data_IF_760216320221
#
_entry.id   IF_760216320221
#
_cell.length_a   1.000
_cell.length_b   1.000
_cell.length_c   1.000
_cell.angle_alpha   90.00
_cell.angle_beta   90.00
_cell.angle_gamma   90.00
#
_symmetry.space_group_name_H-M   'P 1'
#
loop_
_entity.id
_entity.type
_entity.pdbx_description
1 polymer ?
#
# COMPACT_ATOMS: atom_id res chain seq x y z
N UNK A 1 -56.81 45.95 28.69
CA UNK A 1 -56.38 44.83 29.07
C UNK A 1 -56.05 43.78 28.44
N UNK A 2 -54.63 43.51 28.67
CA UNK A 2 -54.15 42.40 27.62
C UNK A 2 -53.74 41.38 28.09
N UNK A 3 -54.34 40.61 27.25
CA UNK A 3 -53.43 38.75 27.67
C UNK A 3 -53.42 38.38 26.02
N UNK A 4 -51.93 38.06 25.80
CA UNK A 4 -51.40 37.56 25.04
C UNK A 4 -51.07 35.80 24.79
N UNK A 5 -51.56 35.12 24.15
CA UNK A 5 -51.61 33.47 24.17
C UNK A 5 -49.93 33.70 24.15
N UNK A 6 -49.38 32.81 25.25
CA UNK A 6 -48.50 32.73 25.45
C UNK A 6 -47.82 30.82 25.30
N UNK A 7 -47.63 30.57 24.04
CA UNK A 7 -47.24 29.28 23.55
C UNK A 7 -45.53 28.50 23.80
N UNK A 8 -45.20 28.00 24.47
CA UNK A 8 -44.05 27.51 24.74
C UNK A 8 -43.16 27.18 23.63
N UNK A 9 -42.17 27.70 22.87
CA UNK A 9 -41.33 27.54 22.11
C UNK A 9 -40.49 26.65 22.40
N UNK A 10 -40.41 25.29 21.70
CA UNK A 10 -39.33 23.97 21.75
C UNK A 10 -38.34 24.54 21.56
N UNK A 11 -36.97 24.31 22.23
CA UNK A 11 -35.56 24.15 22.79
C UNK A 11 -35.07 23.25 21.60
N UNK A 12 -34.73 24.07 21.02
CA UNK A 12 -33.86 23.15 19.88
C UNK A 12 -32.40 22.84 20.97
N UNK A 13 -32.48 21.40 20.65
CA UNK A 13 -30.65 20.67 21.29
C UNK A 13 -30.03 20.79 20.33
N UNK A 14 -28.85 21.80 20.89
CA UNK A 14 -27.70 21.95 20.01
C UNK A 14 -27.23 20.29 19.79
N UNK A 15 -26.03 19.99 19.32
CA UNK A 15 -25.65 18.69 19.29
C UNK A 15 -24.66 18.63 20.13
N UNK A 16 -24.75 17.67 20.89
CA UNK A 16 -23.91 17.37 21.99
C UNK A 16 -22.23 17.08 21.32
N UNK A 17 -21.24 17.70 22.26
CA UNK A 17 -20.30 17.51 22.50
C UNK A 17 -19.72 16.07 22.51
N UNK A 18 -19.22 15.47 21.95
CA UNK A 18 -18.49 13.49 22.14
C UNK A 18 -18.13 14.04 23.48
N UNK A 19 -18.73 12.56 24.04
CA UNK A 19 -18.21 11.90 25.02
C UNK A 19 -16.74 11.61 25.06
N UNK A 20 -16.28 11.80 26.35
CA UNK A 20 -15.01 11.62 26.83
C UNK A 20 -14.20 10.17 26.48
N UNK A 21 -15.07 9.11 26.39
CA UNK A 21 -14.37 7.75 26.63
C UNK A 21 -14.32 6.68 25.41
N UNK A 22 -14.29 7.65 24.00
CA UNK A 22 -13.16 7.33 22.82
C UNK A 22 -11.99 6.78 22.95
N UNK A 23 -10.89 6.58 22.94
CA UNK A 23 -9.70 6.37 22.43
C UNK A 23 -9.53 7.83 21.83
N UNK A 24 -9.37 9.08 22.17
CA UNK A 24 -9.28 10.33 21.49
C UNK A 24 -7.89 10.15 19.77
N UNK A 25 -8.36 9.19 19.34
CA UNK A 25 -8.04 9.10 18.09
C UNK A 25 -7.62 10.58 17.46
N UNK A 26 -6.43 11.00 17.15
CA UNK A 26 -6.11 12.50 16.48
C UNK A 26 -7.13 12.41 15.27
N UNK A 27 -7.65 13.83 15.39
CA UNK A 27 -8.36 14.04 13.35
C UNK A 27 -7.45 13.34 12.49
N UNK A 28 -5.99 13.99 12.97
CA UNK A 28 -5.37 14.20 11.23
C UNK A 28 -5.08 12.21 11.06
N UNK A 29 -5.08 11.25 12.57
CA UNK A 29 -4.73 10.26 12.19
C UNK A 29 -6.70 9.25 11.45
N UNK A 30 -7.47 10.10 11.77
CA UNK A 30 -8.98 9.65 11.00
C UNK A 30 -9.13 10.31 9.61
N UNK A 31 -8.12 11.21 9.55
CA UNK A 31 -8.51 11.95 8.20
C UNK A 31 -7.59 10.72 7.17
N UNK A 32 -6.33 10.39 7.69
CA UNK A 32 -5.47 9.38 7.19
C UNK A 32 -6.06 8.26 6.71
N UNK A 33 -6.49 7.47 7.59
CA UNK A 33 -6.97 6.72 7.35
C UNK A 33 -8.39 6.01 6.41
N UNK A 34 -9.20 7.30 6.27
CA UNK A 34 -10.17 7.77 5.62
C UNK A 34 -9.59 7.59 4.39
N UNK A 35 -8.48 8.66 4.10
CA UNK A 35 -8.33 8.60 3.14
C UNK A 35 -7.79 7.80 2.24
N UNK A 36 -7.00 6.49 2.95
CA UNK A 36 -6.32 5.67 2.66
C UNK A 36 -7.62 4.58 2.38
N UNK A 37 -8.78 4.24 3.14
CA UNK A 37 -9.96 3.66 2.69
C UNK A 37 -10.44 4.07 0.97
N UNK A 38 -10.57 5.15 1.20
CA UNK A 38 -11.49 6.25 -0.01
C UNK A 38 -10.90 5.46 -1.49
N UNK A 39 -9.62 5.94 -1.28
CA UNK A 39 -8.50 6.09 -2.51
C UNK A 39 -8.49 4.18 -2.66
N UNK A 40 -8.19 3.29 -2.22
CA UNK A 40 -7.80 2.23 -2.41
C UNK A 40 -8.86 1.80 -3.13
N UNK A 41 -10.39 2.07 -2.97
CA UNK A 41 -11.22 1.33 -3.24
C UNK A 41 -11.93 2.47 -4.68
N UNK A 42 -11.75 3.72 -4.70
CA UNK A 42 -12.14 4.40 -6.05
C UNK A 42 -11.49 5.52 -6.84
N UNK A 43 -10.16 5.52 -6.23
CA UNK A 43 -8.69 5.96 -7.13
C UNK A 43 -8.70 7.06 -6.34
N UNK A 44 -7.61 7.82 -6.11
CA UNK A 44 -7.45 9.41 -6.17
C UNK A 44 -7.98 10.46 -6.78
N UNK A 45 -8.33 9.87 -8.15
CA UNK A 45 -9.13 11.21 -9.22
C UNK A 45 -10.45 11.62 -8.62
N UNK A 46 -11.23 10.04 -8.17
CA UNK A 46 -12.73 10.85 -7.85
C UNK A 46 -12.66 10.75 -6.20
N UNK A 47 -11.50 10.67 -5.75
CA UNK A 47 -12.22 11.07 -4.04
C UNK A 47 -11.75 12.52 -3.56
N UNK A 48 -12.70 13.39 -2.88
CA UNK A 48 -12.82 14.47 -2.79
C UNK A 48 -12.35 14.83 -1.48
N UNK A 49 -11.54 15.60 -0.97
CA UNK A 49 -11.77 16.52 0.46
C UNK A 49 -12.87 16.80 1.17
N UNK A 50 -13.51 17.04 0.13
CA UNK A 50 -15.28 17.14 0.91
C UNK A 50 -15.77 15.70 1.23
N UNK A 51 -15.98 14.43 0.54
CA UNK A 51 -15.96 13.37 1.20
C UNK A 51 -14.95 12.46 2.43
N UNK A 52 -13.65 13.05 2.31
CA UNK A 52 -13.21 11.93 3.60
C UNK A 52 -13.81 12.94 4.48
N UNK A 53 -13.38 14.29 4.73
CA UNK A 53 -14.36 15.28 5.57
C UNK A 53 -15.87 14.83 6.19
N UNK A 54 -16.76 15.01 5.24
CA UNK A 54 -18.02 14.53 6.00
C UNK A 54 -17.88 12.83 6.57
N UNK A 55 -16.97 11.84 5.97
CA UNK A 55 -16.99 10.65 6.39
C UNK A 55 -16.30 11.05 7.99
N UNK A 56 -15.15 11.64 8.00
CA UNK A 56 -14.91 12.04 9.82
C UNK A 56 -15.78 13.08 10.51
N UNK A 57 -16.45 13.95 9.62
CA UNK A 57 -17.11 14.45 10.65
C UNK A 57 -16.57 15.53 11.03
N UNK A 58 -15.89 16.12 10.18
CA UNK A 58 -14.74 17.37 9.95
C UNK A 58 -15.34 18.16 9.00
N UNK A 59 -14.39 19.26 9.38
CA UNK A 59 -14.71 20.56 8.37
C UNK A 59 -13.43 20.07 7.27
N UNK A 60 -13.04 21.36 6.30
CA UNK A 60 -12.18 21.21 5.26
C UNK A 60 -11.25 22.44 5.95
N UNK A 61 -11.52 23.03 6.66
CA UNK A 61 -10.22 24.36 7.23
C UNK A 61 -9.77 22.62 8.26
N UNK A 62 -10.38 21.26 8.65
CA UNK A 62 -8.86 20.75 9.42
C UNK A 62 -8.22 19.95 8.89
N UNK A 63 -8.75 19.60 7.30
CA UNK A 63 -7.52 19.16 6.28
C UNK A 63 -6.55 20.24 6.46
N UNK A 64 -7.21 22.04 5.84
CA UNK A 64 -5.89 22.61 5.37
C UNK A 64 -5.05 23.42 7.11
N UNK A 65 -5.46 22.97 8.16
CA UNK A 65 -4.70 22.85 9.35
C UNK A 65 -3.68 21.78 9.91
N UNK A 66 -4.04 20.74 9.59
CA UNK A 66 -3.25 19.15 9.70
C UNK A 66 -2.15 19.24 8.41
N UNK A 67 -2.31 19.51 7.17
CA UNK A 67 -1.88 19.23 6.38
C UNK A 67 -1.87 20.04 5.18
N UNK A 68 -2.17 21.48 5.48
CA UNK A 68 -2.07 22.43 4.25
C UNK A 68 -2.55 22.22 3.31
N UNK A 69 -3.16 20.90 2.99
CA UNK A 69 -4.24 21.35 1.69
C UNK A 69 -4.64 19.67 1.62
N UNK A 70 -5.69 19.70 0.44
CA UNK A 70 -5.97 18.24 0.12
C UNK A 70 -5.14 17.03 -0.47
N UNK A 71 -4.06 18.28 -1.27
CA UNK A 71 -2.15 17.33 -2.17
C UNK A 71 -1.60 16.24 -0.64
N UNK A 72 -1.59 17.63 0.33
CA UNK A 72 -1.07 17.19 1.36
C UNK A 72 -1.53 16.28 2.14
N UNK A 73 -2.57 15.67 2.47
CA UNK A 73 -3.35 14.86 2.97
C UNK A 73 -3.49 13.50 2.02
N UNK A 74 -3.53 13.55 0.90
CA UNK A 74 -3.11 12.58 -0.43
C UNK A 74 -1.22 12.07 0.04
N UNK A 75 -0.81 13.30 0.07
CA UNK A 75 0.81 12.83 -0.15
C UNK A 75 0.92 12.16 1.39
N UNK A 76 0.61 12.30 2.76
CA UNK A 76 0.97 11.70 4.22
C UNK A 76 0.24 10.09 3.55
N UNK A 77 -1.48 10.57 3.18
CA UNK A 77 -1.69 8.89 3.26
C UNK A 77 -0.91 8.39 2.48
N UNK A 78 -0.33 8.96 1.33
CA UNK A 78 0.51 7.93 0.37
C UNK A 78 1.68 7.38 0.68
N UNK A 79 2.36 8.18 2.00
CA UNK A 79 3.51 7.79 2.98
C UNK A 79 3.34 6.90 3.78
N UNK A 80 1.94 7.15 4.63
CA UNK A 80 1.70 5.79 5.38
C UNK A 80 1.34 4.49 4.87
N UNK A 81 0.50 4.01 3.72
CA UNK A 81 0.20 3.33 3.09
C UNK A 81 0.95 2.20 2.41
N UNK A 82 2.63 2.86 1.83
CA UNK A 82 3.39 2.65 1.30
C UNK A 82 4.47 1.62 2.85
N UNK A 83 4.57 2.74 3.95
CA UNK A 83 5.22 1.96 4.99
C UNK A 83 4.61 0.44 5.15
N UNK A 84 3.24 0.57 5.17
CA UNK A 84 2.09 -0.34 5.97
C UNK A 84 2.25 -1.26 4.93
N UNK A 85 2.43 -1.27 3.44
CA UNK A 85 2.84 -2.21 2.72
C UNK A 85 3.68 -2.75 2.80
N UNK A 86 5.21 -2.22 2.63
CA UNK A 86 6.53 -2.65 2.95
C UNK A 86 6.59 -3.68 4.30
N UNK A 87 5.83 -3.58 5.52
CA UNK A 87 5.73 -3.60 6.79
C UNK A 87 4.93 -5.06 6.66
N UNK A 88 4.06 -4.95 5.55
CA UNK A 88 2.95 -5.96 5.75
C UNK A 88 3.57 -7.04 4.42
N UNK A 89 4.47 -6.82 3.74
CA UNK A 89 4.99 -7.81 2.98
C UNK A 89 5.95 -9.01 4.16
N UNK A 90 6.20 -7.48 4.40
CA UNK A 90 7.48 -8.52 5.46
C UNK A 90 6.65 -9.74 6.84
N UNK A 91 6.14 -8.97 7.13
CA UNK A 91 5.10 -9.90 7.91
C UNK A 91 4.43 -11.42 7.50
N UNK A 92 4.38 -11.42 6.50
CA UNK A 92 3.96 -12.99 5.56
C UNK A 92 5.12 -13.57 5.27
N UNK A 93 6.12 -12.61 4.97
CA UNK A 93 7.50 -13.29 4.68
C UNK A 93 7.95 -14.51 6.10
N UNK A 94 8.00 -13.52 7.11
CA UNK A 94 8.43 -14.21 8.67
C UNK A 94 7.31 -15.13 8.74
N UNK A 95 6.35 -14.82 8.47
CA UNK A 95 5.38 -15.87 8.60
C UNK A 95 5.37 -17.24 7.87
N UNK A 96 6.07 -17.69 7.01
CA UNK A 96 6.44 -18.46 5.84
C UNK A 96 6.62 -19.15 6.69
N UNK A 97 6.97 -20.78 6.09
CA UNK A 97 7.84 -21.53 6.92
C UNK A 97 9.40 -20.87 6.35
N UNK A 98 10.22 -21.81 7.24
CA UNK A 98 12.18 -21.68 6.46
C UNK A 98 12.01 -22.51 5.68
N UNK A 99 11.82 -22.05 3.96
CA UNK A 99 12.21 -23.31 3.28
C UNK A 99 11.94 -21.81 1.93
N UNK A 100 12.96 -21.60 1.50
CA UNK A 100 13.51 -20.53 0.54
C UNK A 100 11.95 -19.70 -0.36
N UNK A 101 11.59 -21.38 -1.51
CA UNK A 101 10.29 -21.07 -2.13
C UNK A 101 9.22 -20.70 -1.06
N UNK A 102 9.03 -20.70 -0.22
CA UNK A 102 8.01 -20.85 0.65
C UNK A 102 8.20 -19.12 1.24
N UNK A 103 9.32 -18.65 1.40
CA UNK A 103 9.03 -17.69 2.30
C UNK A 103 9.02 -16.55 0.27
N UNK A 104 9.49 -16.41 -0.87
CA UNK A 104 9.40 -15.64 -1.74
C UNK A 104 8.25 -16.10 -2.32
N UNK A 105 7.52 -16.96 -2.06
CA UNK A 105 5.80 -17.48 -2.36
C UNK A 105 4.67 -16.17 -2.07
N UNK A 106 5.29 -16.51 -0.16
CA UNK A 106 4.34 -15.47 0.94
C UNK A 106 5.01 -14.15 -0.19
N UNK A 107 5.77 -13.36 -0.24
CA UNK A 107 6.37 -12.39 -0.45
C UNK A 107 5.68 -11.80 -2.13
N UNK A 108 5.72 -12.83 -2.59
CA UNK A 108 4.21 -12.36 -4.38
C UNK A 108 3.47 -12.30 -3.76
N UNK A 109 2.46 -13.47 -2.80
CA UNK A 109 1.17 -13.28 -2.96
C UNK A 109 0.72 -12.08 -2.04
N UNK A 110 1.64 -11.27 -0.77
CA UNK A 110 1.06 -11.00 -0.02
C UNK A 110 1.18 -9.38 -1.00
N UNK A 111 1.99 -9.30 -1.89
CA UNK A 111 2.54 -8.17 -3.21
C UNK A 111 0.94 -8.16 -4.03
N UNK A 112 0.31 -9.53 -4.40
CA UNK A 112 -0.64 -9.16 -5.17
C UNK A 112 -1.68 -8.89 -4.89
N UNK A 113 -1.71 -9.62 -3.37
CA UNK A 113 -3.07 -9.55 -2.48
C UNK A 113 -3.59 -8.02 -2.35
N UNK A 114 -2.10 -7.07 -1.68
CA UNK A 114 -2.25 -5.87 -1.32
C UNK A 114 -2.61 -5.23 -2.72
N UNK A 115 -2.06 -5.49 -3.86
CA UNK A 115 -2.56 -4.72 -4.90
C UNK A 115 -3.84 -4.71 -5.23
N UNK A 116 -5.04 -6.01 -5.22
CA UNK A 116 -6.16 -6.26 -5.74
C UNK A 116 -7.23 -5.34 -4.30
N UNK A 117 -6.57 -5.37 -3.12
CA UNK A 117 -7.24 -4.48 -2.19
C UNK A 117 -6.97 -3.08 -1.98
N UNK A 118 -6.06 -2.53 -2.80
CA UNK A 118 -5.69 -1.11 -2.87
C UNK A 118 -5.06 -1.10 -4.05
N UNK A 119 -6.24 -1.32 -5.19
CA UNK A 119 -5.81 -0.56 -6.49
C UNK A 119 -5.41 0.66 -7.05
N UNK A 120 -6.43 1.84 -6.20
CA UNK A 120 -6.35 3.17 -6.40
C UNK A 120 -5.23 3.71 -5.78
N UNK A 121 -4.32 3.20 -5.08
CA UNK A 121 -3.46 3.28 -4.56
C UNK A 121 -2.08 2.59 -5.36
N UNK A 122 -2.23 1.69 -5.81
CA UNK A 122 -1.78 0.74 -6.77
C UNK A 122 -0.98 1.97 -8.00
N UNK A 123 -2.36 2.66 -8.17
CA UNK A 123 -2.48 3.66 -9.79
C UNK A 123 -1.41 4.62 -9.62
N UNK A 124 -1.79 4.94 -7.98
CA UNK A 124 -0.94 6.32 -7.80
C UNK A 124 0.44 5.99 -7.72
N UNK A 125 0.52 5.14 -7.01
CA UNK A 125 2.51 4.31 -6.94
C UNK A 125 3.04 4.24 -8.25
N UNK A 126 2.59 3.29 -9.06
CA UNK A 126 3.28 3.12 -10.62
C UNK A 126 2.74 4.03 -11.59
N UNK A 127 1.79 4.78 -11.69
CA UNK A 127 1.83 6.07 -12.61
C UNK A 127 1.62 7.59 -11.68
N UNK A 128 2.64 7.81 -10.99
CA UNK A 128 2.57 8.67 -9.82
C UNK A 128 2.14 10.51 -10.44
N UNK A 129 2.40 10.40 -12.30
CA UNK A 129 1.68 11.81 -12.92
C UNK A 129 0.03 11.28 -12.71
N UNK A 130 -0.50 10.25 -12.59
CA UNK A 130 -1.72 10.37 -11.69
C UNK A 130 -2.37 11.44 -11.25
N UNK A 131 -1.71 11.34 -10.21
CA UNK A 131 -1.54 12.29 -8.83
C UNK A 131 -0.72 13.10 -8.63
N UNK A 132 0.24 13.85 -9.85
CA UNK A 132 1.53 14.43 -9.26
C UNK A 132 1.84 15.68 -8.50
N UNK A 133 0.54 16.31 -8.69
CA UNK A 133 0.89 17.36 -6.87
C UNK A 133 1.21 16.71 -6.13
N UNK A 134 0.48 15.50 -5.58
CA UNK A 134 0.34 15.05 -4.25
C UNK A 134 1.54 14.02 -3.86
N UNK A 135 2.17 13.33 -5.74
CA UNK A 135 3.18 12.34 -5.07
C UNK A 135 4.46 13.52 -4.68
N UNK A 136 4.51 14.29 -5.61
CA UNK A 136 5.59 15.51 -5.36
C UNK A 136 5.47 15.77 -4.26
N UNK A 137 4.68 16.00 -3.20
CA UNK A 137 4.95 16.57 -1.89
C UNK A 137 4.95 16.14 -1.05
N UNK A 138 4.55 14.22 -1.62
CA UNK A 138 4.84 12.81 -0.63
C UNK A 138 6.28 12.62 -0.98
N UNK A 139 7.38 12.89 -2.07
CA UNK A 139 8.24 12.89 -2.37
C UNK A 139 9.28 14.06 -1.45
N UNK A 140 8.51 14.91 -1.28
CA UNK A 140 9.77 16.54 -0.66
C UNK A 140 9.35 16.26 1.04
N UNK A 141 8.30 16.02 0.94
CA UNK A 141 7.77 16.10 2.40
C UNK A 141 8.54 14.33 3.42
N UNK A 142 8.23 13.32 2.63
CA UNK A 142 8.23 11.76 3.39
C UNK A 142 9.72 11.21 2.77
N UNK A 143 10.04 11.66 1.46
CA UNK A 143 10.79 10.77 0.39
C UNK A 143 12.13 10.12 1.20
N UNK A 144 12.75 10.94 2.28
CA UNK A 144 13.60 10.06 2.87
C UNK A 144 13.37 9.15 2.90
N UNK A 145 12.34 8.72 4.20
CA UNK A 145 11.90 7.24 4.57
C UNK A 145 10.98 6.69 3.79
N UNK A 146 10.40 6.79 2.70
CA UNK A 146 9.56 5.86 2.21
C UNK A 146 11.34 5.47 1.22
N UNK A 147 11.79 6.29 0.57
CA UNK A 147 13.17 5.28 -0.37
C UNK A 147 13.94 4.31 0.90
N UNK A 148 14.07 4.63 1.67
CA UNK A 148 14.81 3.64 2.58
C UNK A 148 13.75 2.77 2.57
N UNK A 149 12.45 2.61 3.00
CA UNK A 149 11.54 1.76 3.18
C UNK A 149 11.55 1.10 1.48
N UNK A 150 11.43 1.78 0.48
CA UNK A 150 12.15 0.98 -0.86
C UNK A 150 13.08 0.25 -1.47
N UNK A 151 14.21 0.73 -0.61
CA UNK A 151 15.44 0.04 -0.19
C UNK A 151 15.40 -1.24 0.45
N UNK A 152 14.83 -1.19 1.66
CA UNK A 152 14.91 -2.39 2.29
C UNK A 152 14.23 -3.19 1.84
N UNK A 153 12.93 -2.88 1.03
CA UNK A 153 12.07 -4.02 0.14
C UNK A 153 12.66 -4.49 -0.86
N UNK A 154 13.58 -3.73 -1.72
CA UNK A 154 14.21 -4.60 -3.09
C UNK A 154 15.46 -5.51 -2.11
N UNK A 155 16.21 -4.63 -0.78
CA UNK A 155 17.00 -5.50 -0.47
C UNK A 155 16.56 -7.29 -0.10
N UNK A 156 15.55 -6.91 0.46
CA UNK A 156 14.58 -8.22 1.02
C UNK A 156 14.58 -8.97 -0.20
N UNK A 157 13.74 -8.53 -1.10
CA UNK A 157 13.55 -9.06 -2.77
C UNK A 157 14.68 -9.81 -3.26
N UNK A 158 15.57 -9.03 -3.53
CA UNK A 158 16.87 -9.48 -4.00
C UNK A 158 17.49 -10.93 -2.58
N UNK A 159 17.63 -10.63 -1.46
CA UNK A 159 17.88 -11.57 -0.50
C UNK A 159 16.91 -12.88 -0.58
N UNK A 160 15.70 -12.80 -0.83
CA UNK A 160 14.64 -13.51 -0.92
C UNK A 160 14.96 -14.62 -2.16
N UNK A 161 15.58 -13.73 -3.44
CA UNK A 161 16.07 -14.40 -4.56
C UNK A 161 17.14 -15.55 -4.45
N UNK A 162 18.41 -14.97 -3.73
CA UNK A 162 19.61 -15.23 -3.84
C UNK A 162 19.43 -16.38 -2.84
N UNK A 163 18.31 -16.52 -1.82
CA UNK A 163 17.97 -17.99 -0.83
C UNK A 163 17.57 -18.87 -1.54
N UNK A 164 16.25 -18.75 -2.89
CA UNK A 164 15.80 -19.41 -3.66
C UNK A 164 16.72 -19.91 -4.43
N UNK A 165 17.62 -19.44 -4.88
CA UNK A 165 18.85 -20.01 -5.84
C UNK A 165 19.79 -21.00 -5.27
N UNK A 166 19.77 -19.92 -4.15
CA UNK A 166 21.29 -21.21 -3.51
C UNK A 166 20.86 -22.37 -2.66
N UNK A 167 18.89 -22.48 -2.30
CA UNK A 167 18.72 -23.19 -1.40
C UNK A 167 18.89 -22.68 0.05
N UNK A 168 19.26 -21.72 0.27
CA UNK A 168 19.69 -21.34 1.75
C UNK A 168 18.50 -20.29 2.36
N UNK A 169 18.29 -19.99 3.64
CA UNK A 169 17.53 -19.50 4.00
C UNK A 169 18.62 -18.28 5.17
N UNK A 170 17.87 -16.90 4.87
CA UNK A 170 18.93 -15.81 5.55
C UNK A 170 18.47 -15.90 6.65
N UNK A 171 19.29 -15.12 7.43
CA UNK A 171 18.29 -14.30 8.66
C UNK A 171 18.29 -13.34 8.91
N UNK A 172 18.10 -12.45 7.73
CA UNK A 172 17.65 -11.08 7.37
C UNK A 172 18.10 -9.95 8.77
N UNK A 173 19.15 -9.86 9.31
CA UNK A 173 19.26 -9.49 10.38
C UNK A 173 19.38 -8.09 10.03
N UNK A 174 18.88 -7.22 9.09
CA UNK A 174 19.23 -6.00 8.64
C UNK A 174 17.50 -4.90 8.01
N UNK A 175 17.82 -3.72 8.48
CA UNK A 175 16.84 -2.78 8.64
C UNK A 175 16.95 -1.82 7.81
N UNK A 176 16.47 -0.74 7.57
CA UNK A 176 16.35 0.85 6.62
C UNK A 176 18.26 1.32 6.83
N UNK A 177 18.56 0.88 7.89
CA UNK A 177 20.09 1.60 8.18
C UNK A 177 21.03 0.54 7.94
N UNK A 178 20.88 -0.48 7.53
CA UNK A 178 22.23 -1.75 7.89
C UNK A 178 22.20 -2.60 7.12
N UNK A 179 20.94 -2.53 5.80
CA UNK A 179 20.96 -3.62 4.56
C UNK A 179 22.45 -3.65 4.02
N UNK A 180 22.29 -4.94 3.63
CA UNK A 180 23.91 -5.06 2.85
C UNK A 180 24.00 -4.92 1.45
N UNK A 181 24.44 -3.40 0.97
CA UNK A 181 24.20 -2.81 -0.13
C UNK A 181 25.07 -3.51 -0.92
N UNK A 182 26.09 -3.03 -0.70
CA UNK A 182 27.10 -3.64 -1.59
C UNK A 182 27.63 -4.92 -2.01
N UNK A 183 27.23 -5.84 -0.90
CA UNK A 183 27.23 -7.17 -0.96
C UNK A 183 26.04 -7.93 -1.90
N UNK A 184 24.81 -6.56 -2.00
CA UNK A 184 24.08 -7.30 -2.89
C UNK A 184 24.27 -6.75 -4.13
N UNK A 185 24.77 -5.46 -4.27
CA UNK A 185 25.11 -5.26 -5.30
C UNK A 185 26.02 -5.70 -6.36
N UNK A 186 27.01 -6.61 -5.50
CA UNK A 186 28.16 -7.41 -5.88
C UNK A 186 27.60 -8.90 -6.36
N UNK A 187 26.32 -9.30 -6.34
CA UNK A 187 25.92 -10.58 -7.06
C UNK A 187 25.19 -9.67 -7.93
N UNK A 188 25.71 -9.64 -9.07
CA UNK A 188 24.79 -9.11 -10.58
C UNK A 188 23.51 -10.53 -10.97
N UNK A 189 23.58 -11.45 -10.76
CA UNK A 189 23.00 -12.47 -11.19
C UNK A 189 21.66 -12.52 -10.56
N UNK A 190 21.88 -12.37 -8.94
CA UNK A 190 21.03 -12.27 -8.22
C UNK A 190 20.10 -11.31 -7.96
N UNK A 191 20.69 -9.68 -8.37
CA UNK A 191 20.08 -8.52 -8.33
C UNK A 191 19.50 -8.70 -9.72
N UNK A 192 19.83 -8.99 -10.90
CA UNK A 192 19.09 -8.94 -12.23
C UNK A 192 18.15 -9.99 -12.25
N UNK A 193 17.78 -11.50 -11.42
CA UNK A 193 16.74 -12.14 -11.19
C UNK A 193 15.56 -11.45 -9.82
N UNK A 194 16.48 -10.83 -9.19
CA UNK A 194 15.61 -9.76 -8.07
C UNK A 194 14.62 -8.87 -8.71
N UNK A 195 15.35 -8.07 -9.76
CA UNK A 195 14.88 -7.20 -10.69
C UNK A 195 13.73 -7.39 -11.35
N UNK A 196 14.06 -8.93 -12.20
CA UNK A 196 12.97 -9.07 -13.05
C UNK A 196 11.84 -10.19 -12.34
N UNK A 197 11.97 -10.67 -11.19
CA UNK A 197 10.65 -10.80 -10.29
C UNK A 197 9.78 -9.56 -9.96
N UNK A 198 10.25 -8.76 -9.43
CA UNK A 198 10.09 -7.43 -9.24
C UNK A 198 9.22 -6.72 -10.55
N UNK A 199 9.48 -7.32 -11.97
CA UNK A 199 9.01 -6.11 -12.53
C UNK A 199 7.73 -7.47 -13.41
N UNK A 200 8.11 -8.67 -13.15
CA UNK A 200 6.84 -9.86 -13.75
C UNK A 200 5.73 -9.87 -12.37
N UNK A 201 6.34 -9.79 -11.23
CA UNK A 201 4.89 -9.33 -9.98
C UNK A 201 4.30 -8.19 -9.88
N UNK A 202 4.84 -6.92 -10.56
CA UNK A 202 4.54 -5.65 -11.17
C UNK A 202 3.26 -5.83 -11.77
N UNK A 203 3.63 -6.10 -13.05
CA UNK A 203 2.92 -6.79 -14.10
C UNK A 203 1.74 -7.62 -13.90
N UNK A 204 1.39 -8.68 -13.21
CA UNK A 204 0.80 -9.50 -12.68
C UNK A 204 -0.07 -8.67 -11.70
N UNK A 205 0.70 -7.73 -11.14
CA UNK A 205 -0.56 -6.62 -9.60
C UNK A 205 -1.22 -5.92 -10.59
N UNK A 206 -1.01 -5.37 -11.67
CA UNK A 206 -1.31 -4.27 -12.76
C UNK A 206 -2.71 -4.93 -13.36
N UNK A 207 -2.69 -6.46 -13.59
CA UNK A 207 -3.33 -6.80 -14.44
C UNK A 207 -4.54 -7.27 -13.58
N UNK A 208 -4.33 -7.90 -11.84
CA UNK A 208 -5.33 -8.48 -11.71
C UNK A 208 -6.17 -7.18 -10.64
N UNK A 209 -5.38 -6.55 -10.63
CA UNK A 209 -6.26 -4.71 -10.22
C UNK A 209 -6.80 -3.97 -10.69
N UNK A 210 -7.44 -4.63 -11.87
CA UNK A 210 -8.18 -3.93 -13.16
C UNK A 210 -9.61 -4.13 -12.88
N UNK A 211 -9.93 -4.80 -11.34
CA UNK A 211 -11.36 -4.67 -11.06
C UNK A 211 -12.67 -5.37 -12.33
N UNK A 212 -14.15 -4.61 -12.18
CA UNK A 212 -14.89 -4.94 -13.51
C UNK A 212 -14.17 -4.72 -14.68
N UNK A 213 -13.38 -3.88 -15.06
CA UNK A 213 -13.00 -3.99 -16.10
C UNK A 213 -11.95 -5.29 -17.00
N UNK A 214 -11.38 -6.02 -15.80
CA UNK A 214 -10.79 -7.48 -16.07
C UNK A 214 -12.15 -8.76 -16.56
N UNK A 215 -12.91 -8.45 -15.67
CA UNK A 215 -14.05 -9.06 -16.04
C UNK A 215 -14.67 -8.93 -17.25
N UNK A 216 -15.07 -7.92 -17.30
CA UNK A 216 -15.45 -7.72 -18.47
C UNK A 216 -15.10 -8.16 -20.32
N UNK A 217 -13.53 -7.70 -20.20
CA UNK A 217 -12.36 -7.86 -21.47
C UNK A 217 -12.21 -9.71 -21.40
N UNK A 218 -11.48 -10.19 -20.73
CA UNK A 218 -11.48 -11.26 -20.51
C UNK A 218 -11.92 -12.23 -19.16
N UNK A 219 -13.17 -12.53 -19.07
CA UNK A 219 -14.10 -13.72 -18.44
C UNK A 219 -13.21 -14.75 -17.89
N UNK A 220 -13.15 -15.17 -18.79
CA UNK A 220 -12.52 -16.91 -18.92
C UNK A 220 -10.84 -16.69 -18.18
N UNK A 221 -9.98 -16.06 -18.53
CA UNK A 221 -8.84 -15.74 -17.52
C UNK A 221 -9.23 -15.62 -16.20
N UNK A 222 -9.93 -14.71 -16.09
CA UNK A 222 -10.72 -14.12 -14.65
C UNK A 222 -10.75 -15.54 -14.12
N UNK A 223 -11.31 -16.22 -14.40
CA UNK A 223 -12.48 -17.82 -13.66
C UNK A 223 -10.36 -18.92 -13.56
N UNK A 224 -9.59 -18.36 -14.32
CA UNK A 224 -8.43 -19.00 -14.25
C UNK A 224 -7.11 -18.54 -13.35
N UNK A 225 -7.73 -17.31 -13.11
CA UNK A 225 -6.92 -16.17 -12.09
C UNK A 225 -5.52 -17.15 -11.58
N UNK A 226 -6.06 -17.70 -10.29
CA UNK A 226 -5.12 -18.34 -9.25
C UNK A 226 -4.37 -19.38 -9.56
N UNK A 227 -4.93 -20.57 -10.99
CA UNK A 227 -3.96 -21.19 -11.40
C UNK A 227 -2.98 -20.45 -12.32
N UNK A 228 -3.31 -19.45 -13.10
CA UNK A 228 -2.05 -18.65 -13.83
C UNK A 228 -1.47 -17.78 -12.44
N UNK A 229 -1.54 -17.45 -11.44
CA UNK A 229 -0.50 -16.57 -10.36
C UNK A 229 0.62 -17.65 -10.23
N UNK A 230 -0.14 -19.12 -9.84
CA UNK A 230 0.36 -20.23 -9.43
C UNK A 230 1.55 -20.62 -10.66
N UNK A 231 0.97 -20.99 -11.59
CA UNK A 231 1.89 -21.25 -12.79
C UNK A 231 2.96 -19.77 -12.74
N UNK A 232 2.56 -18.95 -12.78
CA UNK A 232 3.70 -17.48 -12.93
C UNK A 232 4.61 -17.98 -11.97
N UNK A 233 4.25 -17.78 -10.65
CA UNK A 233 5.13 -17.95 -9.29
C UNK A 233 6.19 -19.36 -9.50
N UNK A 234 5.60 -20.54 -10.08
CA UNK A 234 6.38 -21.55 -10.25
C UNK A 234 7.48 -21.12 -11.25
N UNK A 235 6.71 -20.67 -12.19
CA UNK A 235 7.92 -20.56 -13.68
C UNK A 235 9.58 -19.64 -12.97
N UNK A 236 8.43 -18.12 -11.92
CA UNK A 236 9.77 -17.39 -11.11
C UNK A 236 10.99 -18.55 -10.44
N UNK A 237 10.28 -19.26 -9.75
CA UNK A 237 11.13 -19.97 -8.87
C UNK A 237 12.52 -21.11 -10.06
N UNK A 238 11.42 -21.52 -10.88
CA UNK A 238 12.75 -22.46 -11.89
C UNK A 238 13.37 -21.44 -12.27
N UNK A 239 13.31 -20.75 -12.67
CA UNK A 239 13.96 -19.82 -13.49
C UNK A 239 15.07 -19.15 -12.54
N UNK A 240 14.89 -18.80 -11.17
CA UNK A 240 15.74 -18.68 -10.33
C UNK A 240 17.21 -19.80 -9.90
N UNK A 241 15.96 -21.04 -9.57
CA UNK A 241 17.18 -22.15 -9.34
C UNK A 241 18.09 -22.87 -10.85
N UNK A 242 17.24 -22.64 -11.75
CA UNK A 242 18.01 -22.68 -13.19
C UNK A 242 19.57 -21.84 -12.62
N UNK A 243 19.72 -20.88 -12.09
CA UNK A 243 20.86 -20.26 -12.56
C UNK A 243 22.12 -20.87 -11.86
N UNK A 244 22.03 -22.04 -10.35
CA UNK A 244 22.69 -22.65 -9.70
C UNK A 244 22.73 -23.91 -10.68
N UNK A 245 22.42 -24.40 -11.84
CA UNK A 245 23.19 -25.29 -12.80
C UNK A 245 24.53 -24.63 -13.54
N UNK A 246 25.15 -26.02 -12.92
CA UNK A 246 26.46 -25.40 -14.31
C UNK A 246 26.71 -25.74 -14.88
#
# INVERSE_FOLDING_TARGET
MTDEINSPRKATRRPGRPSKNDVDIPIRRLLIEKTIELIASHGATDVTAREVCDAVGVTFASVNYNFGSWNGLIAEAGATVYSDYVDGLWTAVQSAPLIPEARLVAYIRAQIEWATNNSGWGAVFNYPFSARTATTMMQDRFGLTNNLKFQLNHARLTRLTIDVRDGDVSPFDFDETNYPHDELLSDRLGLARATLTGWSVLGMMVWLSRGPTLETQIPDIKKRQDAIVTFAMAQIIDAIKSDSAP
#
